data_IF_526555524610
#
_entry.id   IF_526555524610
#
_cell.length_a   1.000
_cell.length_b   1.000
_cell.length_c   1.000
_cell.angle_alpha   90.00
_cell.angle_beta   90.00
_cell.angle_gamma   90.00
#
_symmetry.space_group_name_H-M   'P 1'
#
loop_
_entity.id
_entity.type
_entity.pdbx_description
1 polymer ?
#
# COMPACT_ATOMS: atom_id res chain seq x y z
N UNK A 1 -33.03 -6.64 3.90
CA UNK A 1 -32.12 -6.65 3.43
C UNK A 1 -31.42 -7.94 3.42
N UNK A 2 -31.59 -8.96 2.79
CA UNK A 2 -31.13 -10.23 2.82
C UNK A 2 -29.43 -9.85 2.29
N UNK A 3 -28.58 -10.39 2.66
CA UNK A 3 -27.55 -10.19 2.48
C UNK A 3 -27.07 -11.60 1.78
N UNK A 4 -27.67 -11.23 0.54
CA UNK A 4 -26.97 -12.84 -0.58
C UNK A 4 -25.48 -12.08 -0.81
N UNK A 5 -24.66 -13.13 0.64
CA UNK A 5 -23.05 -13.29 0.57
C UNK A 5 -22.87 -14.53 -0.54
N UNK A 6 -22.58 -13.74 -1.86
CA UNK A 6 -21.81 -14.69 -3.15
C UNK A 6 -20.54 -15.00 -2.63
N UNK A 7 -20.38 -16.38 -2.10
CA UNK A 7 -19.27 -16.81 -1.61
C UNK A 7 -17.94 -16.59 -2.00
N UNK A 8 -18.67 -16.56 -3.84
CA UNK A 8 -17.20 -16.76 -4.61
C UNK A 8 -16.30 -15.00 -4.44
N UNK A 9 -17.09 -13.76 -4.62
CA UNK A 9 -16.77 -12.88 -4.68
C UNK A 9 -16.30 -12.78 -3.75
N UNK A 10 -15.88 -13.49 -2.18
CA UNK A 10 -15.65 -13.52 -0.97
C UNK A 10 -14.22 -13.60 -1.08
N UNK A 11 -14.45 -14.89 -1.69
CA UNK A 11 -12.92 -15.54 -2.23
C UNK A 11 -12.13 -14.56 -2.99
N UNK A 12 -12.28 -14.60 -4.11
CA UNK A 12 -12.19 -13.64 -5.28
C UNK A 12 -11.25 -12.54 -4.04
N UNK A 13 -11.60 -11.66 -3.13
CA UNK A 13 -11.61 -10.49 -2.81
C UNK A 13 -10.43 -10.56 -1.69
N UNK A 14 -10.55 -11.79 -0.93
CA UNK A 14 -9.59 -12.47 0.09
C UNK A 14 -8.71 -12.63 -0.88
N UNK A 15 -8.36 -13.54 -1.86
CA UNK A 15 -6.97 -13.58 -2.61
C UNK A 15 -6.28 -12.34 -2.82
N UNK A 16 -7.20 -11.14 -3.44
CA UNK A 16 -6.48 -9.93 -3.83
C UNK A 16 -6.25 -9.33 -2.42
N UNK A 17 -6.85 -9.15 -1.55
CA UNK A 17 -6.50 -8.60 -0.01
C UNK A 17 -5.23 -9.49 0.30
N UNK A 18 -5.37 -10.84 0.38
CA UNK A 18 -4.24 -11.36 0.75
C UNK A 18 -2.99 -11.50 -0.02
N UNK A 19 -2.88 -11.29 -1.39
CA UNK A 19 -1.87 -11.19 -1.63
C UNK A 19 -1.24 -9.06 -1.57
N UNK A 20 -2.36 -8.53 -1.57
CA UNK A 20 -1.39 -6.87 -1.26
C UNK A 20 -1.00 -7.24 0.05
N UNK A 21 -1.54 -7.84 1.14
CA UNK A 21 -0.82 -7.84 2.74
C UNK A 21 0.48 -8.39 2.30
N UNK A 22 0.72 -10.38 1.58
CA UNK A 22 1.92 -10.61 1.58
C UNK A 22 2.66 -10.08 1.19
N UNK A 23 2.86 -9.39 0.06
CA UNK A 23 3.36 -8.15 -0.76
C UNK A 23 4.49 -7.01 0.18
N UNK A 24 3.35 -6.67 1.22
CA UNK A 24 4.12 -5.40 1.82
C UNK A 24 4.38 -5.96 3.08
N UNK A 25 4.56 -7.80 3.39
CA UNK A 25 5.49 -7.97 4.80
C UNK A 25 6.79 -8.02 4.72
N UNK A 26 7.66 -8.33 3.60
CA UNK A 26 8.77 -8.25 3.21
C UNK A 26 9.36 -6.52 3.83
N UNK A 27 8.90 -5.32 3.28
CA UNK A 27 9.15 -4.42 3.83
C UNK A 27 8.63 -4.16 5.33
N UNK A 28 7.32 -3.94 5.42
CA UNK A 28 7.23 -3.87 6.72
C UNK A 28 7.79 -4.88 7.86
N UNK A 29 8.57 -5.78 8.16
CA UNK A 29 9.61 -6.71 8.54
C UNK A 29 10.59 -5.68 8.80
N UNK A 30 11.28 -5.27 7.69
CA UNK A 30 12.38 -4.82 7.92
C UNK A 30 12.24 -3.07 8.37
N UNK A 31 11.31 -2.59 8.17
CA UNK A 31 10.94 -1.39 8.72
C UNK A 31 10.46 -1.33 10.67
N UNK A 32 10.20 -2.72 11.01
CA UNK A 32 9.98 -2.51 12.25
C UNK A 32 11.01 -2.30 12.93
N UNK A 33 12.01 -3.48 12.05
CA UNK A 33 13.11 -3.48 13.17
C UNK A 33 14.30 -2.63 12.51
N UNK A 34 13.96 -1.46 12.15
CA UNK A 34 15.29 -0.47 11.45
C UNK A 34 14.83 0.63 12.66
N UNK A 35 13.63 1.24 12.20
CA UNK A 35 13.28 2.38 13.11
C UNK A 35 11.59 2.30 13.34
N UNK A 36 11.92 3.13 14.77
CA UNK A 36 10.47 3.48 15.94
C UNK A 36 9.64 4.38 15.14
N UNK A 37 9.07 3.82 13.61
CA UNK A 37 8.11 4.22 12.95
C UNK A 37 7.21 3.12 12.43
N UNK A 38 6.49 3.76 11.46
CA UNK A 38 5.19 2.71 10.72
C UNK A 38 6.05 0.89 10.31
N UNK A 39 5.40 -0.11 10.60
CA UNK A 39 6.35 -1.37 10.51
C UNK A 39 4.98 -2.31 10.19
N UNK A 40 4.83 -3.54 10.41
CA UNK A 40 4.27 -4.53 10.48
C UNK A 40 2.30 -4.34 10.70
N UNK A 41 1.94 -3.73 10.69
CA UNK A 41 0.98 -2.89 11.14
C UNK A 41 0.02 -2.16 10.04
N UNK A 42 0.88 -0.48 9.74
CA UNK A 42 0.93 0.37 9.04
C UNK A 42 0.89 -0.37 7.67
N UNK A 43 2.62 -0.69 7.17
CA UNK A 43 2.64 -1.23 5.66
C UNK A 43 1.48 -2.30 5.25
N UNK A 44 0.84 -3.61 5.97
CA UNK A 44 0.26 -4.33 5.36
C UNK A 44 -1.59 -3.40 5.14
N UNK A 45 -1.76 -2.82 5.96
CA UNK A 45 -3.02 -2.01 6.20
C UNK A 45 -3.21 -1.29 5.03
N UNK A 46 -2.19 -0.49 4.52
CA UNK A 46 -2.33 0.53 3.70
C UNK A 46 -2.15 -0.04 2.86
N UNK A 47 -1.67 -1.14 2.22
CA UNK A 47 -2.00 -2.09 1.26
C UNK A 47 -3.26 -2.76 0.77
N UNK A 48 -3.85 -3.11 1.92
CA UNK A 48 -4.80 -3.69 1.86
C UNK A 48 -6.23 -2.84 1.80
N UNK A 49 -6.33 -1.99 1.86
CA UNK A 49 -6.74 -1.02 2.18
C UNK A 49 -7.12 0.06 0.83
N UNK A 50 -5.79 0.14 0.04
CA UNK A 50 -5.90 0.51 -1.07
C UNK A 50 -6.66 -0.52 -2.20
N UNK A 51 -5.92 -1.60 -2.04
CA UNK A 51 -6.61 -2.81 -2.90
C UNK A 51 -8.01 -2.86 -2.61
N UNK A 52 -9.06 -2.72 -1.47
CA UNK A 52 -10.00 -2.54 -0.93
C UNK A 52 -10.85 -1.41 -1.71
N UNK A 53 -10.25 0.00 -2.15
CA UNK A 53 -11.27 0.98 -2.04
C UNK A 53 -11.16 0.64 -3.68
N UNK A 54 -9.88 0.04 -4.40
CA UNK A 54 -9.87 -0.14 -6.09
C UNK A 54 -10.99 -0.92 -6.62
N UNK A 55 -10.96 -2.01 -5.45
CA UNK A 55 -12.09 -2.86 -5.92
C UNK A 55 -13.63 -2.48 -5.96
N UNK A 56 -13.48 -1.94 -4.63
CA UNK A 56 -14.81 -1.17 -4.20
C UNK A 56 -15.12 -0.04 -5.81
N UNK A 57 -14.63 0.70 -6.40
CA UNK A 57 -14.42 1.32 -7.26
C UNK A 57 -14.44 0.82 -8.63
N UNK A 58 -13.67 -0.02 -8.58
CA UNK A 58 -14.24 -1.03 -9.97
C UNK A 58 -15.41 -1.20 -10.00
N UNK A 59 -16.21 -2.10 -8.97
CA UNK A 59 -17.29 -2.34 -8.97
C UNK A 59 -18.60 -1.70 -9.16
N UNK A 60 -18.49 -0.80 -8.71
CA UNK A 60 -19.64 0.38 -8.00
C UNK A 60 -19.37 2.05 -8.83
N UNK A 61 -18.23 1.91 -9.54
CA UNK A 61 -17.80 3.36 -10.64
C UNK A 61 -18.14 3.21 -11.96
N UNK A 62 -19.07 3.14 -12.83
CA UNK A 62 -19.49 3.48 -14.04
C UNK A 62 -18.10 4.54 -14.99
N UNK A 63 -17.30 3.91 -15.84
CA UNK A 63 -16.39 5.18 -16.46
C UNK A 63 -15.49 5.86 -15.66
N UNK A 64 -14.27 6.03 -16.47
CA UNK A 64 -12.81 6.25 -16.52
C UNK A 64 -12.75 7.38 -15.57
N UNK A 65 -13.40 8.44 -15.40
CA UNK A 65 -13.19 9.07 -14.84
C UNK A 65 -13.58 9.52 -13.63
N UNK A 66 -14.79 8.33 -12.86
CA UNK A 66 -15.48 8.02 -11.66
C UNK A 66 -14.10 7.54 -11.27
N UNK A 67 -13.37 6.39 -11.72
CA UNK A 67 -12.44 5.80 -11.07
C UNK A 67 -11.23 6.29 -10.74
N UNK A 68 -10.57 7.56 -12.02
CA UNK A 68 -9.66 8.04 -11.65
C UNK A 68 -9.75 9.07 -10.59
N UNK A 69 -11.07 9.83 -10.20
CA UNK A 69 -11.33 11.02 -9.20
C UNK A 69 -11.36 10.07 -7.58
N UNK A 70 -11.55 8.79 -7.81
CA UNK A 70 -11.37 7.77 -6.51
C UNK A 70 -9.83 7.45 -6.02
N UNK A 71 -9.17 7.30 -7.38
CA UNK A 71 -7.82 6.69 -7.32
C UNK A 71 -7.13 8.02 -6.31
N UNK A 72 -7.53 9.32 -7.27
CA UNK A 72 -6.51 10.49 -6.82
C UNK A 72 -6.91 10.69 -5.20
N UNK A 73 -8.26 10.63 -4.98
CA UNK A 73 -8.63 10.42 -3.63
C UNK A 73 -8.19 9.64 -2.53
N UNK A 74 -7.36 7.96 -2.87
CA UNK A 74 -6.66 7.15 -2.29
C UNK A 74 -5.11 7.62 -2.53
N UNK A 75 -4.59 8.22 -3.69
CA UNK A 75 -2.83 8.56 -3.74
C UNK A 75 -3.09 9.87 -2.75
N UNK A 76 -4.09 10.55 -2.17
CA UNK A 76 -3.79 11.52 -1.89
C UNK A 76 -3.86 11.44 -0.40
N UNK A 77 -4.89 10.33 0.36
CA UNK A 77 -5.08 9.52 1.20
C UNK A 77 -3.67 8.94 1.98
N UNK A 78 -3.27 8.49 1.16
CA UNK A 78 -2.02 7.80 0.90
C UNK A 78 -0.90 9.04 1.25
N UNK A 79 -0.75 9.89 0.92
CA UNK A 79 0.36 10.55 1.09
C UNK A 79 0.09 11.62 2.68
N UNK A 80 -0.76 11.36 3.22
CA UNK A 80 -1.37 12.24 4.17
C UNK A 80 -0.45 11.09 5.18
N UNK A 81 -0.63 10.06 4.73
CA UNK A 81 -0.49 8.72 6.07
C UNK A 81 1.65 8.86 6.08
N UNK A 82 1.71 8.97 4.74
CA UNK A 82 3.09 8.82 4.59
C UNK A 82 3.66 10.49 4.92
N UNK A 83 3.44 11.27 5.01
CA UNK A 83 3.70 12.57 5.24
C UNK A 83 3.64 12.37 6.67
N UNK A 84 2.67 11.94 7.70
CA UNK A 84 2.20 11.68 9.02
C UNK A 84 3.77 10.85 9.60
N UNK A 85 4.65 9.59 8.89
CA UNK A 85 5.82 9.54 9.18
C UNK A 85 6.88 10.22 9.07
N UNK A 86 7.07 11.17 8.64
CA UNK A 86 8.02 11.97 8.68
C UNK A 86 7.81 13.23 9.72
N UNK A 87 9.13 12.87 10.28
CA UNK A 87 9.51 13.35 11.88
C UNK A 87 10.65 14.72 11.67
N UNK A 88 10.26 15.68 12.28
CA UNK A 88 11.52 16.44 12.03
C UNK A 88 12.13 17.20 13.20
N UNK A 89 13.26 17.34 13.73
CA UNK A 89 13.58 18.00 14.80
C UNK A 89 14.77 19.21 14.28
N UNK A 90 14.99 19.87 15.49
CA UNK A 90 15.88 21.19 14.81
C UNK A 90 17.37 20.99 14.16
N UNK A 91 17.30 19.56 13.94
CA UNK A 91 18.72 19.60 13.53
C UNK A 91 18.76 18.50 12.52
N UNK A 92 17.39 17.61 11.90
CA UNK A 92 17.73 16.60 11.67
C UNK A 92 15.90 15.95 10.77
N UNK A 93 15.98 15.72 9.89
CA UNK A 93 14.77 14.98 9.34
C UNK A 93 14.65 13.50 9.59
N UNK A 94 14.06 13.01 9.41
CA UNK A 94 13.82 11.20 10.07
C UNK A 94 12.64 10.53 9.25
N UNK A 95 12.33 9.30 8.71
CA UNK A 95 11.15 9.13 8.34
C UNK A 95 10.95 9.07 6.86
N UNK A 96 11.80 9.92 6.38
CA UNK A 96 11.50 10.15 4.44
C UNK A 96 11.27 9.02 3.69
N UNK A 97 12.48 8.17 3.56
CA UNK A 97 12.10 6.71 3.38
C UNK A 97 10.85 6.05 3.88
N UNK A 98 10.63 5.89 5.07
CA UNK A 98 9.38 5.16 5.36
C UNK A 98 7.96 5.88 4.88
N UNK A 99 7.75 6.87 4.82
CA UNK A 99 6.51 7.94 4.04
C UNK A 99 6.84 7.74 2.45
N UNK A 100 7.51 7.21 1.82
CA UNK A 100 7.49 6.95 0.44
C UNK A 100 7.87 5.55 0.13
N UNK A 101 8.09 4.33 1.15
CA UNK A 101 7.68 3.18 1.19
C UNK A 101 6.29 2.84 1.65
N UNK A 102 5.45 3.97 2.34
CA UNK A 102 4.01 3.96 3.00
C UNK A 102 2.93 4.30 1.70
N UNK A 103 3.73 4.97 0.47
CA UNK A 103 3.31 5.71 -0.76
C UNK A 103 3.05 4.41 -1.52
N UNK A 104 4.23 3.75 -1.73
CA UNK A 104 4.88 2.88 -2.40
C UNK A 104 3.27 1.55 -2.02
N UNK A 105 3.06 1.45 -0.62
CA UNK A 105 2.59 -0.03 -0.18
C UNK A 105 0.75 0.32 -0.57
N UNK A 106 0.41 1.90 -1.03
CA UNK A 106 -0.92 2.13 -1.66
C UNK A 106 -0.66 1.15 -2.87
N UNK A 107 0.15 1.98 -3.84
CA UNK A 107 0.28 1.43 -5.20
C UNK A 107 0.35 0.00 -5.34
N UNK A 108 0.92 -1.04 -4.48
CA UNK A 108 0.91 -2.35 -4.91
C UNK A 108 -0.43 -2.66 -4.60
N UNK A 109 -1.66 -1.97 -3.74
CA UNK A 109 -2.46 -2.67 -3.02
C UNK A 109 -3.35 -2.66 -4.49
N UNK A 110 -3.23 -1.22 -4.93
CA UNK A 110 -4.29 -0.69 -6.16
C UNK A 110 -3.28 -2.14 -7.31
N UNK A 111 -2.37 -1.88 -7.45
CA UNK A 111 -1.55 -2.59 -8.64
C UNK A 111 -2.64 -4.48 -8.50
N UNK A 112 -2.61 -4.74 -7.78
CA UNK A 112 -3.29 -6.05 -6.82
C UNK A 112 -4.95 -6.17 -7.55
N UNK A 113 -5.62 -5.33 -7.20
CA UNK A 113 -6.73 -4.65 -7.36
C UNK A 113 -7.04 -4.76 -8.73
N UNK A 114 -6.26 -4.36 -10.00
CA UNK A 114 -6.49 -4.27 -11.29
C UNK A 114 -5.71 -5.35 -12.08
N UNK A 115 -5.16 -6.53 -11.05
CA UNK A 115 -4.77 -7.63 -11.62
C UNK A 115 -3.55 -7.75 -12.33
N UNK A 116 -2.66 -6.62 -11.64
CA UNK A 116 -1.40 -6.04 -12.24
C UNK A 116 -0.37 -6.63 -11.59
N UNK A 117 -0.15 -7.79 -11.34
CA UNK A 117 0.95 -8.72 -10.36
C UNK A 117 2.46 -8.59 -10.39
N UNK A 118 2.41 -7.75 -11.90
CA UNK A 118 3.69 -8.09 -12.62
C UNK A 118 4.23 -6.28 -12.12
N UNK A 119 3.39 -5.48 -11.89
CA UNK A 119 3.71 -4.09 -11.04
C UNK A 119 4.35 -4.19 -10.01
N UNK A 120 2.85 -5.02 -8.77
CA UNK A 120 2.72 -4.53 -7.88
C UNK A 120 4.09 -5.61 -7.36
N UNK A 121 4.52 -6.95 -7.95
CA UNK A 121 6.21 -7.34 -7.55
C UNK A 121 6.83 -6.99 -7.80
N UNK A 122 7.21 -5.64 -8.62
CA UNK A 122 8.56 -5.49 -9.07
C UNK A 122 7.95 -4.02 -7.98
N UNK A 123 7.42 -3.37 -7.69
CA UNK A 123 7.41 -2.17 -6.73
C UNK A 123 7.85 -3.10 -5.47
N UNK A 124 7.29 -4.40 -5.41
CA UNK A 124 7.71 -4.55 -3.52
C UNK A 124 9.07 -4.95 -3.85
N UNK A 125 10.23 -5.76 -4.79
CA UNK A 125 10.96 -5.84 -4.57
C UNK A 125 12.16 -4.63 -4.32
N UNK A 126 12.19 -3.39 -5.50
CA UNK A 126 12.25 -2.29 -5.79
C UNK A 126 12.13 -1.85 -4.31
N UNK A 127 11.27 -1.65 -3.55
CA UNK A 127 11.16 -0.98 -2.53
C UNK A 127 12.39 -1.37 -1.77
N UNK A 128 12.37 -2.76 -1.44
CA UNK A 128 12.71 -3.89 -0.50
C UNK A 128 14.22 -3.35 -0.78
N UNK A 129 14.93 -3.88 -1.98
CA UNK A 129 16.41 -3.65 -2.15
C UNK A 129 16.60 -2.06 -1.78
N UNK A 130 16.15 -1.34 -2.40
CA UNK A 130 16.89 0.25 -2.27
C UNK A 130 17.10 0.28 -0.75
N UNK A 131 15.13 0.18 -0.15
CA UNK A 131 15.67 0.27 1.46
C UNK A 131 16.76 -0.67 2.59
N UNK A 132 17.13 -1.99 1.87
CA UNK A 132 18.18 -2.51 2.17
C UNK A 132 19.47 -2.59 2.11
N UNK A 133 19.69 -2.10 0.86
CA UNK A 133 21.00 -1.97 0.49
C UNK A 133 21.80 -1.31 -0.02
N UNK A 134 20.69 0.13 -0.56
CA UNK A 134 21.50 1.84 -0.87
C UNK A 134 21.62 2.06 0.60
N UNK A 135 20.60 1.72 1.64
CA UNK A 135 20.99 2.85 3.49
C UNK A 135 23.02 2.33 3.33
N UNK A 136 23.37 1.24 2.77
CA UNK A 136 24.98 1.01 2.74
C UNK A 136 25.73 1.95 2.80
N UNK A 137 25.15 2.71 1.74
CA UNK A 137 25.66 3.65 0.48
C UNK A 137 26.22 5.32 1.12
N UNK A 138 25.23 5.59 2.49
CA UNK A 138 25.32 6.62 3.64
C UNK A 138 25.64 6.42 4.31
#
# INVERSE_FOLDING_TARGET
MEIDLQWRDIIDNLIHLGMAYLLALPMAYDREHSHNGAGLRTFPLVAVASCGYALIAMSVLEGAEAQSKMLQGIITGIGFIGGGAILKNNQSTSGTATAASIWNMGLIGIAIAYSRYEIAILLAVINFITLRYVKKFK
#
